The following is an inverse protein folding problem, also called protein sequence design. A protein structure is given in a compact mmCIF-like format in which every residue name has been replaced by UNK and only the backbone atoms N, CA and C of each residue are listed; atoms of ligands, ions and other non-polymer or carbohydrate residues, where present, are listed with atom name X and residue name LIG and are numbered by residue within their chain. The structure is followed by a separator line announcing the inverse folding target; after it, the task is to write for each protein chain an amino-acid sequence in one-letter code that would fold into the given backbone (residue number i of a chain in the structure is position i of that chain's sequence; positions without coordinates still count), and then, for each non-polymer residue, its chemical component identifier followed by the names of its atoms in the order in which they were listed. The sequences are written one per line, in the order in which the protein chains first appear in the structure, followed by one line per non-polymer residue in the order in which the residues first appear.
data_IF_009970125063
#
_entry.id   IF_009970125063
#
_cell.length_a   1.000
_cell.length_b   1.000
_cell.length_c   1.000
_cell.angle_alpha   90.00
_cell.angle_beta   90.00
_cell.angle_gamma   90.00
#
_symmetry.space_group_name_H-M   'P 1'
#
loop_
_entity.id
_entity.type
_entity.pdbx_description
1 polymer ?
#
# COMPACT_ATOMS: atom_id res chain seq x y z
N UNK A 1 15.95 -10.80 -10.77
CA UNK A 1 15.40 -11.92 -10.11
C UNK A 1 14.40 -11.20 -9.02
N UNK A 2 13.04 -11.06 -9.59
CA UNK A 2 11.94 -10.55 -8.38
C UNK A 2 12.16 -10.87 -7.17
N UNK A 3 11.86 -9.91 -5.94
CA UNK A 3 11.95 -10.68 -4.24
C UNK A 3 11.13 -12.07 -4.25
N UNK A 4 11.34 -12.47 -4.29
CA UNK A 4 10.51 -13.47 -3.90
C UNK A 4 10.13 -13.70 -2.95
N UNK A 5 8.75 -13.19 -2.34
CA UNK A 5 8.48 -13.16 -0.81
C UNK A 5 7.83 -14.89 -0.76
N UNK A 6 8.57 -15.15 0.94
CA UNK A 6 8.22 -16.45 1.06
C UNK A 6 7.12 -16.39 1.92
N UNK A 7 6.08 -17.10 2.12
CA UNK A 7 4.76 -17.72 2.61
C UNK A 7 5.32 -17.30 4.66
N UNK A 8 4.77 -16.58 4.99
CA UNK A 8 4.78 -16.50 6.27
C UNK A 8 4.02 -18.15 6.95
N UNK A 9 5.12 -18.63 8.08
CA UNK A 9 4.43 -19.68 8.54
C UNK A 9 3.12 -20.27 9.08
N UNK A 10 2.50 -18.76 9.85
CA UNK A 10 1.10 -18.87 10.22
C UNK A 10 0.16 -18.51 9.00
N UNK A 11 0.51 -18.33 7.79
CA UNK A 11 0.13 -18.56 6.82
C UNK A 11 -0.96 -16.79 6.91
N UNK A 12 -0.57 -15.82 7.78
CA UNK A 12 -1.24 -14.63 7.98
C UNK A 12 -0.24 -13.59 7.04
N UNK A 13 -0.92 -13.13 6.31
CA UNK A 13 -0.83 -11.90 5.26
C UNK A 13 -1.06 -10.21 6.35
N UNK A 14 -1.62 -10.16 7.39
CA UNK A 14 -1.33 -9.08 8.30
C UNK A 14 -2.12 -9.99 9.48
N UNK A 15 -1.75 -9.40 10.39
CA UNK A 15 -1.63 -10.09 12.27
C UNK A 15 -1.55 -8.37 12.89
N UNK A 16 -2.86 -8.42 13.39
CA UNK A 16 -3.26 -7.43 14.41
C UNK A 16 -3.43 -7.62 15.74
N UNK A 17 -3.14 -7.16 16.88
CA UNK A 17 -3.33 -7.66 18.14
C UNK A 17 -3.47 -6.29 18.99
N UNK A 18 -4.21 -6.15 19.78
CA UNK A 18 -5.00 -5.08 20.54
C UNK A 18 -4.23 -3.68 19.94
N UNK A 19 -4.66 -3.42 19.18
CA UNK A 19 -4.11 -2.35 18.12
C UNK A 19 -4.91 -1.04 19.06
N UNK A 20 -4.26 0.47 19.27
CA UNK A 20 -4.75 1.21 20.04
C UNK A 20 -4.45 2.33 18.84
N UNK A 21 -5.14 3.25 18.93
CA UNK A 21 -4.76 4.58 18.36
C UNK A 21 -5.81 5.99 18.76
N UNK A 22 -4.78 6.96 19.35
CA UNK A 22 -5.71 8.23 20.13
C UNK A 22 -5.74 9.52 19.19
N UNK A 23 -6.23 10.42 18.18
CA UNK A 23 -5.91 11.48 18.11
C UNK A 23 -5.93 12.57 19.00
N UNK A 24 -4.94 13.15 19.60
CA UNK A 24 -4.99 14.37 20.55
C UNK A 24 -4.47 15.95 19.73
N UNK A 25 -5.87 16.78 19.87
CA UNK A 25 -5.98 18.00 19.23
C UNK A 25 -5.69 18.79 20.43
N UNK A 26 -5.52 20.25 20.29
CA UNK A 26 -5.76 21.43 21.83
C UNK A 26 -7.31 21.24 22.21
N UNK A 27 -8.00 20.74 21.48
CA UNK A 27 -9.77 20.84 21.94
C UNK A 27 -10.04 19.78 21.85
N UNK A 28 -9.96 18.15 21.46
CA UNK A 28 -10.33 16.86 21.57
C UNK A 28 -9.44 15.76 21.56
N UNK A 29 -9.95 15.18 22.30
CA UNK A 29 -8.93 13.76 22.28
C UNK A 29 -10.02 12.88 21.72
N UNK A 30 -9.62 11.79 20.16
CA UNK A 30 -10.48 11.09 19.76
C UNK A 30 -9.90 9.85 19.55
N UNK A 31 -10.44 8.79 20.15
CA UNK A 31 -10.13 7.44 20.07
C UNK A 31 -10.30 7.07 18.87
N UNK A 32 -9.56 6.47 17.82
CA UNK A 32 -9.85 6.33 16.51
C UNK A 32 -9.48 4.71 16.53
N UNK A 33 -8.83 4.03 17.23
CA UNK A 33 -8.80 2.62 16.87
C UNK A 33 -8.78 2.11 18.76
N UNK A 34 -9.53 1.38 19.35
CA UNK A 34 -9.67 0.74 20.71
C UNK A 34 -9.09 -0.81 20.67
N UNK A 35 -7.85 -1.03 20.90
CA UNK A 35 -8.21 -2.98 20.99
C UNK A 35 -8.24 -4.13 19.84
N UNK A 36 -8.11 -3.20 18.78
CA UNK A 36 -8.74 -3.88 17.48
C UNK A 36 -7.91 -5.53 17.14
N UNK A 37 -8.45 -6.58 16.77
CA UNK A 37 -7.57 -7.53 16.72
C UNK A 37 -7.96 -7.76 15.20
N UNK A 38 -6.87 -8.26 14.31
CA UNK A 38 -7.51 -8.75 12.71
C UNK A 38 -6.11 -9.28 12.51
N UNK A 39 -7.07 -10.63 12.18
CA UNK A 39 -6.21 -11.38 11.29
C UNK A 39 -6.33 -11.58 9.79
N UNK A 40 -5.66 -11.26 8.74
CA UNK A 40 -5.56 -11.59 7.18
C UNK A 40 -4.79 -12.69 6.53
N UNK A 41 -5.75 -13.92 6.25
CA UNK A 41 -4.73 -15.30 5.49
C UNK A 41 -4.30 -14.87 4.11
N UNK A 42 -3.40 -15.58 4.14
CA UNK A 42 -2.42 -15.01 2.82
C UNK A 42 -3.38 -15.38 1.45
N UNK A 43 -3.90 -14.82 0.39
CA UNK A 43 -4.40 -15.17 -0.78
C UNK A 43 -5.62 -15.00 -0.80
N UNK A 44 -6.25 -14.30 0.62
CA UNK A 44 -7.19 -13.79 0.60
C UNK A 44 -7.76 -12.74 0.49
N UNK A 45 -8.90 -12.69 -0.11
CA UNK A 45 -9.80 -11.20 -1.23
C UNK A 45 -10.24 -10.57 0.49
N UNK A 46 -10.25 -9.55 1.04
CA UNK A 46 -10.80 -9.00 2.48
C UNK A 46 -11.11 -7.87 2.27
N UNK A 47 -12.39 -7.42 2.50
CA UNK A 47 -13.04 -6.22 2.48
C UNK A 47 -13.41 -5.62 4.41
N UNK A 48 -12.86 -4.55 4.42
CA UNK A 48 -12.90 -3.65 5.72
C UNK A 48 -14.32 -2.77 5.73
N UNK A 49 -14.77 -2.76 5.83
CA UNK A 49 -16.29 -2.36 6.15
C UNK A 49 -16.46 -1.64 7.12
N UNK A 50 -17.37 -0.51 7.23
CA UNK A 50 -18.00 0.00 8.59
C UNK A 50 -18.03 1.63 7.73
N UNK A 51 -18.56 2.22 8.82
CA UNK A 51 -19.28 3.95 8.60
C UNK A 51 -18.08 4.78 8.51
N UNK A 52 -17.84 5.79 8.08
CA UNK A 52 -17.17 6.84 8.24
C UNK A 52 -16.50 7.42 10.00
N UNK A 53 -15.46 7.44 10.02
CA UNK A 53 -15.00 7.33 11.19
C UNK A 53 -14.72 6.04 12.08
N UNK A 54 -14.74 5.19 11.61
CA UNK A 54 -15.12 3.75 12.19
C UNK A 54 -13.54 3.44 12.33
N UNK A 55 -12.33 3.95 11.96
CA UNK A 55 -10.96 3.83 12.37
C UNK A 55 -10.29 3.32 10.70
N UNK A 56 -10.78 2.43 9.91
CA UNK A 56 -10.62 2.32 8.39
C UNK A 56 -9.06 2.86 8.17
N UNK A 57 -9.74 4.14 7.97
CA UNK A 57 -8.47 4.73 7.16
C UNK A 57 -7.31 4.36 7.97
N UNK A 58 -7.41 4.65 9.29
CA UNK A 58 -6.53 4.78 10.51
C UNK A 58 -5.60 3.62 10.47
N UNK A 59 -6.29 2.36 10.29
CA UNK A 59 -5.54 1.19 9.97
C UNK A 59 -4.72 0.97 8.68
N UNK A 60 -5.48 1.71 7.75
CA UNK A 60 -4.18 2.03 6.61
C UNK A 60 -3.71 2.59 7.22
N UNK A 61 -3.42 3.64 6.95
CA UNK A 61 -2.19 4.78 7.31
C UNK A 61 -1.38 4.43 8.05
N UNK A 62 -2.08 3.31 9.57
CA UNK A 62 -0.75 2.56 10.37
C UNK A 62 0.27 1.30 9.51
N UNK A 63 -0.79 0.39 8.93
CA UNK A 63 0.06 -0.64 8.17
C UNK A 63 1.06 0.15 6.54
N UNK A 64 0.43 1.02 6.04
CA UNK A 64 1.45 2.21 5.27
C UNK A 64 2.37 2.73 5.75
N UNK A 65 2.91 2.69 7.32
CA UNK A 65 3.53 3.41 7.92
C UNK A 65 3.64 5.16 7.77
N UNK A 66 2.80 5.78 7.46
CA UNK A 66 2.07 7.29 7.51
C UNK A 66 1.47 7.53 8.51
N UNK A 67 1.21 7.04 9.72
CA UNK A 67 0.59 7.16 10.82
C UNK A 67 1.06 5.91 11.84
N UNK A 68 1.70 6.70 13.21
CA UNK A 68 2.39 5.70 14.52
C UNK A 68 0.79 5.51 15.07
N UNK A 69 1.00 3.81 15.47
CA UNK A 69 0.18 3.49 16.77
C UNK A 69 0.66 3.69 18.07
N UNK A 70 -0.86 3.98 18.79
CA UNK A 70 -0.20 3.81 20.15
C UNK A 70 0.23 3.02 20.95
N UNK A 71 -0.82 1.81 21.15
CA UNK A 71 -0.06 0.47 21.70
C UNK A 71 -0.58 -0.65 20.66
N UNK A 72 -0.34 -2.00 20.82
CA UNK A 72 -0.75 -3.26 20.16
C UNK A 72 0.77 -3.68 19.45
N UNK A 73 0.74 -4.87 18.63
CA UNK A 73 1.13 -5.54 17.72
C UNK A 73 0.84 -5.58 16.60
N UNK A 74 1.95 -5.75 15.20
CA UNK A 74 1.13 -5.79 13.84
C UNK A 74 2.50 -6.26 13.26
N UNK A 75 1.80 -7.50 12.43
CA UNK A 75 2.74 -8.19 11.42
C UNK A 75 2.78 -8.09 10.26
N UNK A 76 3.36 -7.54 9.34
CA UNK A 76 2.79 -7.39 7.93
C UNK A 76 3.64 -8.36 6.84
N UNK A 77 3.31 -9.48 6.33
CA UNK A 77 3.65 -10.85 5.93
C UNK A 77 5.04 -11.47 7.02
N UNK A 78 4.52 -11.15 7.79
CA UNK A 78 5.45 -12.38 9.44
C UNK A 78 6.32 -11.31 9.90
N UNK A 79 6.22 -10.22 9.20
CA UNK A 79 7.43 -8.78 9.64
C UNK A 79 7.14 -8.27 10.83
N UNK A 80 7.28 -7.83 12.39
CA UNK A 80 6.70 -6.80 12.67
C UNK A 80 7.19 -5.42 12.70
N UNK A 81 6.07 -4.40 12.08
CA UNK A 81 6.43 -2.88 11.44
C UNK A 81 7.28 -2.28 12.90
N UNK A 82 7.77 -2.69 13.75
CA UNK A 82 8.53 -1.97 14.45
C UNK A 82 9.95 -1.97 14.69
N UNK A 83 10.39 -3.62 14.37
CA UNK A 83 11.62 -4.16 14.33
C UNK A 83 11.83 -4.49 12.93
N UNK A 84 10.62 -4.41 11.84
CA UNK A 84 11.09 -4.50 10.32
C UNK A 84 10.51 -3.54 9.88
N UNK A 85 10.87 -2.20 10.41
CA UNK A 85 10.20 -1.11 9.25
C UNK A 85 9.87 -0.91 8.00
N UNK A 86 11.48 -1.14 7.54
CA UNK A 86 11.76 -0.78 6.26
C UNK A 86 11.31 -2.09 5.44
N UNK A 87 11.28 -3.41 5.84
CA UNK A 87 11.34 -4.70 5.17
C UNK A 87 9.39 -4.75 5.41
N UNK A 88 8.79 -4.99 6.20
CA UNK A 88 7.46 -4.60 6.64
C UNK A 88 6.30 -3.58 4.98
N UNK A 89 7.25 -2.28 5.03
CA UNK A 89 6.56 -1.02 4.25
C UNK A 89 6.90 -2.54 2.27
N UNK A 90 7.97 -2.67 2.40
CA UNK A 90 8.14 -3.51 0.91
C UNK A 90 7.04 -4.76 0.73
N UNK A 91 6.62 -5.02 1.96
CA UNK A 91 5.80 -5.94 1.87
C UNK A 91 3.97 -5.52 1.81
N UNK A 92 4.04 -4.24 1.29
CA UNK A 92 2.76 -3.95 0.98
C UNK A 92 2.65 -2.86 -0.14
N UNK A 93 1.86 -3.16 -0.67
CA UNK A 93 1.61 -1.63 -1.90
C UNK A 93 0.22 -1.11 -1.45
N UNK A 94 0.06 0.09 -1.40
CA UNK A 94 -0.84 1.06 -0.93
C UNK A 94 -1.49 1.47 -2.52
N UNK A 95 -2.65 1.79 -2.84
CA UNK A 95 -3.08 2.50 -3.65
C UNK A 95 -4.16 3.52 -2.97
N UNK A 96 -4.02 4.81 -3.01
CA UNK A 96 -4.60 6.24 -2.62
C UNK A 96 -6.15 5.75 -2.81
N UNK A 97 -6.73 6.56 -2.30
CA UNK A 97 -8.23 6.88 -2.28
C UNK A 97 -8.22 8.12 -3.27
N UNK A 98 -7.49 9.02 -3.36
CA UNK A 98 -7.39 10.00 -3.63
C UNK A 98 -6.28 9.97 -5.39
N UNK A 99 -6.92 10.56 -6.14
CA UNK A 99 -6.24 10.83 -8.06
C UNK A 99 -5.33 11.57 -7.81
N UNK A 100 -4.04 11.56 -6.80
CA UNK A 100 -2.65 12.07 -6.76
C UNK A 100 -1.48 11.66 -7.58
N UNK A 101 -1.88 11.74 -9.04
CA UNK A 101 -1.30 12.39 -9.79
C UNK A 101 -0.40 12.95 -10.34
N UNK A 102 1.05 12.67 -11.12
CA UNK A 102 1.86 14.45 -11.52
C UNK A 102 1.11 14.21 -12.63
N UNK A 103 0.67 15.50 -13.09
CA UNK A 103 0.39 15.80 -14.52
C UNK A 103 1.30 15.80 -15.55
N UNK A 104 2.37 16.12 -15.21
CA UNK A 104 3.42 16.43 -16.23
C UNK A 104 4.41 15.31 -16.35
N UNK A 105 4.48 14.14 -15.69
CA UNK A 105 4.99 12.61 -15.54
C UNK A 105 4.14 11.83 -16.37
N UNK A 106 4.79 11.12 -17.63
CA UNK A 106 4.12 10.04 -18.21
C UNK A 106 3.59 9.09 -17.34
N UNK A 107 3.07 7.87 -17.88
CA UNK A 107 2.72 6.68 -16.73
C UNK A 107 3.94 5.84 -16.53
N UNK A 108 4.82 5.90 -17.80
CA UNK A 108 6.43 5.24 -17.65
C UNK A 108 7.27 5.69 -16.91
N UNK A 109 7.17 6.70 -16.91
CA UNK A 109 8.35 8.16 -16.12
C UNK A 109 7.65 8.09 -14.46
N UNK A 110 6.26 7.49 -13.61
CA UNK A 110 6.02 7.63 -12.48
C UNK A 110 6.37 6.26 -12.20
N UNK A 111 6.11 5.11 -13.03
CA UNK A 111 6.23 4.13 -12.81
C UNK A 111 7.83 3.48 -12.22
N UNK A 112 8.34 3.87 -13.32
CA UNK A 112 10.42 3.98 -12.94
C UNK A 112 10.22 4.69 -11.95
N UNK A 113 10.07 6.10 -11.66
CA UNK A 113 10.40 7.07 -10.25
C UNK A 113 9.74 5.93 -8.97
N UNK A 114 8.35 5.31 -9.15
CA UNK A 114 8.15 4.66 -8.24
C UNK A 114 9.17 3.45 -7.53
N UNK A 115 9.26 2.49 -8.62
CA UNK A 115 10.32 1.59 -8.64
C UNK A 115 11.65 1.74 -7.92
N UNK A 116 12.13 2.97 -8.29
CA UNK A 116 13.19 3.88 -7.69
C UNK A 116 12.96 4.01 -6.21
N UNK A 117 12.50 4.88 -6.11
CA UNK A 117 11.99 4.88 -4.55
C UNK A 117 11.86 3.92 -3.31
N UNK A 118 11.25 2.38 -4.27
CA UNK A 118 11.52 1.11 -3.45
C UNK A 118 12.85 0.46 -3.44
N UNK A 119 13.78 0.96 -4.31
CA UNK A 119 15.56 0.49 -4.48
C UNK A 119 14.98 -1.06 -5.34
N UNK A 120 13.85 -0.84 -6.27
CA UNK A 120 13.97 -1.52 -7.49
C UNK A 120 15.21 -1.40 -8.90
N UNK A 121 16.10 -2.07 -8.69
CA UNK A 121 17.01 -2.10 -9.71
C UNK A 121 16.53 -2.16 -11.01
N UNK A 122 17.02 -1.74 -12.07
CA UNK A 122 16.33 -0.99 -13.22
C UNK A 122 16.77 -2.16 -14.15
N UNK A 123 17.65 -3.80 -14.33
CA UNK A 123 16.98 -4.36 -14.91
C UNK A 123 16.43 -5.77 -14.15
N UNK A 124 15.96 -5.06 -13.37
CA UNK A 124 14.51 -5.77 -11.98
C UNK A 124 13.05 -5.09 -12.48
N UNK A 125 12.87 -4.15 -13.15
CA UNK A 125 11.43 -3.65 -13.17
C UNK A 125 10.87 -4.15 -14.28
N UNK A 126 9.77 -4.44 -13.65
CA UNK A 126 8.63 -4.84 -14.75
C UNK A 126 7.61 -3.92 -15.07
N UNK A 127 8.02 -2.46 -15.44
CA UNK A 127 7.48 -1.39 -16.28
C UNK A 127 6.38 -1.71 -17.05
N UNK A 128 6.77 -2.22 -18.15
CA UNK A 128 6.07 -3.31 -19.22
C UNK A 128 5.57 -3.91 -19.38
N UNK A 129 5.15 -4.70 -18.46
CA UNK A 129 4.62 -5.62 -18.40
C UNK A 129 3.13 -5.13 -17.63
N UNK A 130 3.46 -4.48 -16.45
CA UNK A 130 2.70 -3.75 -15.58
C UNK A 130 1.82 -2.78 -16.54
N UNK A 131 2.15 -1.64 -17.01
CA UNK A 131 1.28 -1.18 -17.84
C UNK A 131 0.75 -1.55 -19.04
N UNK A 132 0.79 -2.80 -19.49
CA UNK A 132 -0.22 -3.80 -20.62
C UNK A 132 -0.67 -4.60 -19.31
N UNK A 133 -0.68 -4.71 -18.15
CA UNK A 133 -1.62 -5.34 -17.13
C UNK A 133 -2.78 -4.45 -16.92
N UNK A 134 -2.33 -3.08 -16.95
CA UNK A 134 -3.35 -2.26 -16.60
C UNK A 134 -3.98 -1.56 -17.57
N UNK A 135 -3.68 -1.96 -18.84
CA UNK A 135 -4.13 -1.99 -20.25
C UNK A 135 -3.91 -0.30 -20.69
N UNK A 136 -2.45 0.30 -20.33
CA UNK A 136 -1.92 1.59 -20.51
C UNK A 136 -0.76 1.95 -21.04
N UNK A 137 -0.23 0.26 -22.52
CA UNK A 137 0.60 0.43 -22.65
C UNK A 137 0.68 1.65 -24.09
N UNK A 138 -0.40 2.27 -24.64
CA UNK A 138 -0.69 2.95 -25.62
C UNK A 138 -0.39 4.15 -25.03
N UNK A 139 -0.59 4.36 -23.73
CA UNK A 139 -0.50 6.13 -23.24
C UNK A 139 0.80 5.89 -22.30
N UNK A 140 1.71 4.94 -22.43
CA UNK A 140 2.29 4.66 -21.43
C UNK A 140 3.74 5.95 -21.54
N UNK A 141 3.72 6.72 -22.80
CA UNK A 141 4.56 8.23 -23.45
C UNK A 141 3.74 9.61 -23.01
N UNK A 142 2.32 8.83 -23.03
CA UNK A 142 1.87 10.20 -22.82
C UNK A 142 1.82 10.96 -21.54
N UNK A 143 1.67 12.48 -21.70
CA UNK A 143 1.75 13.01 -20.49
C UNK A 143 -0.12 12.78 -19.34
N UNK A 144 0.16 12.48 -17.98
CA UNK A 144 -0.71 11.77 -17.64
C UNK A 144 -1.66 12.91 -16.85
N UNK A 145 -1.96 13.59 -17.49
CA UNK A 145 -3.23 14.97 -17.46
C UNK A 145 -4.09 14.83 -18.70
N UNK A 146 -3.42 14.25 -19.63
CA UNK A 146 -4.09 13.25 -21.12
C UNK A 146 -5.23 12.30 -20.44
N UNK A 147 -4.96 11.43 -19.36
CA UNK A 147 -5.69 10.38 -19.35
C UNK A 147 -7.28 10.41 -18.44
N UNK A 148 -8.00 9.65 -19.29
CA UNK A 148 -9.53 9.25 -18.31
C UNK A 148 -9.49 9.30 -16.95
N UNK A 149 -10.30 9.11 -16.08
CA UNK A 149 -10.15 9.04 -14.54
C UNK A 149 -9.91 7.74 -14.56
N UNK A 150 -11.00 7.02 -15.26
CA UNK A 150 -10.50 5.22 -14.95
C UNK A 150 -8.97 4.97 -15.59
N UNK A 151 -8.08 5.50 -16.23
CA UNK A 151 -6.79 4.87 -16.80
C UNK A 151 -5.88 5.62 -15.43
N UNK A 152 -6.43 6.87 -14.72
CA UNK A 152 -5.45 7.50 -14.03
C UNK A 152 -5.95 6.60 -12.42
N UNK A 153 -6.72 5.83 -12.36
CA UNK A 153 -6.88 5.25 -11.06
C UNK A 153 -6.25 3.63 -11.36
N UNK A 154 -6.28 2.95 -12.57
CA UNK A 154 -5.59 2.10 -13.43
C UNK A 154 -4.24 2.35 -12.93
N UNK A 155 -3.78 3.33 -13.22
CA UNK A 155 -1.80 3.78 -13.09
C UNK A 155 -1.56 3.89 -11.57
N UNK A 156 -2.87 4.32 -10.55
CA UNK A 156 -2.54 4.28 -9.14
C UNK A 156 -1.78 2.99 -8.69
N UNK A 157 -2.93 2.18 -9.41
CA UNK A 157 -2.92 0.58 -9.00
C UNK A 157 -1.19 0.04 -9.31
N UNK A 158 -0.82 0.54 -10.64
CA UNK A 158 0.11 0.32 -11.40
C UNK A 158 1.12 0.74 -10.43
N UNK A 159 1.17 1.59 -9.56
CA UNK A 159 2.30 2.48 -8.70
C UNK A 159 2.62 1.44 -7.48
N UNK A 160 1.37 0.99 -6.90
CA UNK A 160 1.68 0.41 -5.84
C UNK A 160 2.00 -1.42 -6.06
N UNK A 161 2.18 -1.78 -7.61
CA UNK A 161 2.48 -2.90 -7.51
C UNK A 161 3.89 -3.16 -8.00
N UNK A 162 4.89 -1.82 -8.29
CA UNK A 162 6.40 -1.70 -8.82
C UNK A 162 6.92 -2.74 -8.55
N UNK A 163 7.03 -3.01 -6.74
CA UNK A 163 7.81 -3.35 -6.20
C UNK A 163 7.70 -4.69 -5.65
N UNK A 164 6.97 -5.05 -6.36
CA UNK A 164 6.38 -6.83 -6.60
C UNK A 164 5.71 -7.28 -5.17
N UNK A 165 4.65 -6.22 -4.33
CA UNK A 165 4.13 -6.93 -2.66
C UNK A 165 3.16 -7.63 -2.73
N UNK A 166 3.71 -8.56 -1.61
CA UNK A 166 2.54 -9.67 -1.54
C UNK A 166 1.66 -9.15 -1.37
N UNK A 167 1.29 -8.19 -0.65
CA UNK A 167 0.11 -7.29 -0.35
C UNK A 167 -0.57 -5.93 -0.66
N UNK A 168 -1.70 -5.65 -1.69
CA UNK A 168 -2.40 -4.29 -2.34
C UNK A 168 -3.34 -4.11 -1.65
N UNK A 169 -3.76 -2.77 -1.12
CA UNK A 169 -4.75 -2.76 -0.47
C UNK A 169 -4.98 -0.59 -1.04
#
# INVERSE_FOLDING_TARGET
MHKKWIKPKNSLAIEIQDLSKTYKNPQKKINALSEINLNIKCGSFYGLLGPNGAGKSTIINILGGTTTKDTGKIKIWGLNIDTHRKQSKLAIGIVPQELNIDAFFTPRDQLELQAGLFNVPKKQRVTDYILELMELTDKANEYSRNLSGGMRRRLLVAKAMVHNPPIII
#
